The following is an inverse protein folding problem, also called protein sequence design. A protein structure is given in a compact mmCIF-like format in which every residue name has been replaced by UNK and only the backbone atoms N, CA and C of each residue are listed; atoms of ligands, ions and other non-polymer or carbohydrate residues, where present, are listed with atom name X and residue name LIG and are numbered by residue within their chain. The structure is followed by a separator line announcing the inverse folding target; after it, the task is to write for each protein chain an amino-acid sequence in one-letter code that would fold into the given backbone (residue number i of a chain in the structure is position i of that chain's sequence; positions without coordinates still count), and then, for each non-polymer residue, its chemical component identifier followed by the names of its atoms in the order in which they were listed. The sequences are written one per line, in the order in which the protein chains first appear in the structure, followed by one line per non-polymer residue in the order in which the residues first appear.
data_IF_408415484533
#
_entry.id   IF_408415484533
#
_cell.length_a   1.000
_cell.length_b   1.000
_cell.length_c   1.000
_cell.angle_alpha   90.00
_cell.angle_beta   90.00
_cell.angle_gamma   90.00
#
_symmetry.space_group_name_H-M   'P 1'
#
loop_
_entity.id
_entity.type
_entity.pdbx_description
1 polymer ?
#
# COMPACT_ATOMS: atom_id res chain seq x y z
N UNK A 1 20.41 13.28 17.34
CA UNK A 1 20.29 12.32 18.04
C UNK A 1 22.00 11.66 18.68
N UNK A 2 22.15 12.18 20.26
CA UNK A 2 23.48 12.33 20.29
C UNK A 2 23.69 11.44 21.29
N UNK A 3 24.30 10.54 21.55
CA UNK A 3 24.52 9.62 22.60
C UNK A 3 25.26 10.10 24.09
N UNK A 4 25.13 10.07 25.17
CA UNK A 4 25.40 10.61 26.26
C UNK A 4 25.98 9.67 27.23
N UNK A 5 27.44 9.84 28.02
CA UNK A 5 28.18 9.40 28.96
C UNK A 5 27.27 8.52 29.53
N UNK A 6 26.13 8.67 29.93
CA UNK A 6 25.16 7.63 30.96
C UNK A 6 24.47 6.66 30.26
N UNK A 7 24.64 6.73 28.73
CA UNK A 7 23.50 5.36 27.86
C UNK A 7 21.96 6.05 27.15
N UNK A 8 21.76 7.53 27.37
CA UNK A 8 20.88 8.20 26.89
C UNK A 8 21.04 8.51 25.14
N UNK A 9 20.23 8.81 24.60
CA UNK A 9 20.03 9.57 23.35
C UNK A 9 19.26 10.91 23.17
N UNK A 10 20.27 11.69 23.35
CA UNK A 10 19.28 12.99 23.63
C UNK A 10 19.26 13.38 22.23
N UNK A 11 18.03 14.18 21.87
CA UNK A 11 17.46 14.98 20.71
C UNK A 11 17.26 16.49 21.20
N UNK A 12 17.18 17.45 19.85
CA UNK A 12 16.74 18.60 20.63
C UNK A 12 15.82 18.96 21.42
N UNK A 13 14.49 18.26 21.17
CA UNK A 13 13.25 17.85 21.64
C UNK A 13 12.85 16.92 22.92
N UNK A 14 13.28 15.93 22.87
CA UNK A 14 12.96 14.53 23.89
C UNK A 14 14.42 14.17 24.13
N UNK A 15 14.53 13.03 25.08
CA UNK A 15 15.85 12.34 25.60
C UNK A 15 15.13 10.74 25.40
N UNK A 16 15.87 10.14 24.43
CA UNK A 16 15.75 8.55 24.21
C UNK A 16 16.14 7.54 25.38
N UNK A 17 15.86 6.74 26.34
CA UNK A 17 15.89 5.74 26.68
C UNK A 17 15.86 4.34 26.24
N UNK A 18 17.06 4.10 25.88
CA UNK A 18 16.96 2.53 25.40
C UNK A 18 16.59 1.11 25.78
N UNK A 19 17.12 1.58 27.39
CA UNK A 19 16.63 0.19 28.46
C UNK A 19 15.16 0.54 28.74
N UNK A 20 14.40 1.10 28.39
CA UNK A 20 12.96 0.98 28.48
C UNK A 20 12.11 1.21 27.34
N UNK A 21 13.08 1.93 26.10
CA UNK A 21 12.10 1.73 25.16
C UNK A 21 11.56 2.90 24.69
N UNK A 22 11.69 4.15 25.50
CA UNK A 22 10.62 5.20 25.42
C UNK A 22 11.17 6.73 25.43
N UNK A 23 10.28 7.75 25.13
CA UNK A 23 10.83 8.91 25.39
C UNK A 23 10.93 9.37 27.06
N UNK A 24 11.76 9.92 27.59
CA UNK A 24 11.12 10.90 28.92
C UNK A 24 10.21 11.69 28.95
N UNK A 25 10.32 12.44 28.04
CA UNK A 25 9.22 13.80 27.62
C UNK A 25 7.79 13.09 26.85
N UNK A 26 6.91 13.79 26.96
CA UNK A 26 5.95 13.85 26.42
C UNK A 26 6.15 14.40 25.01
N UNK A 27 5.42 13.60 23.88
CA UNK A 27 5.46 14.64 22.32
C UNK A 27 5.33 15.85 22.25
N UNK A 28 5.91 17.25 21.98
CA UNK A 28 5.58 17.99 21.89
C UNK A 28 4.84 18.87 20.69
N UNK A 29 4.94 17.30 19.54
CA UNK A 29 3.84 17.49 18.50
C UNK A 29 2.98 16.69 18.49
N UNK A 30 1.93 16.50 19.57
CA UNK A 30 0.70 15.82 20.26
C UNK A 30 0.51 13.94 19.75
N UNK A 31 -0.21 14.45 19.13
CA UNK A 31 -0.82 12.81 18.97
C UNK A 31 -0.36 12.55 17.37
N UNK A 32 0.50 13.87 16.56
CA UNK A 32 1.15 13.43 15.48
C UNK A 32 1.64 11.93 15.00
N UNK A 33 2.37 11.56 16.15
CA UNK A 33 2.99 10.40 16.14
C UNK A 33 2.52 9.23 16.11
N UNK A 34 1.57 8.90 16.94
CA UNK A 34 0.50 8.23 17.34
C UNK A 34 -0.66 8.73 18.95
N UNK A 35 -1.22 7.87 19.21
CA UNK A 35 -1.61 7.79 20.61
C UNK A 35 -0.91 7.80 21.99
N UNK A 36 0.23 7.30 21.55
CA UNK A 36 1.35 7.18 22.80
C UNK A 36 2.16 8.09 22.83
N UNK A 37 2.14 8.98 23.41
CA UNK A 37 3.38 10.26 23.07
C UNK A 37 4.42 10.35 23.94
N UNK A 38 4.58 9.03 24.34
CA UNK A 38 6.39 8.27 24.79
C UNK A 38 7.24 7.35 24.11
N UNK A 39 6.10 6.53 23.04
CA UNK A 39 6.69 5.93 22.43
C UNK A 39 7.68 6.13 21.11
N UNK A 40 8.55 5.36 21.37
CA UNK A 40 9.54 5.69 20.38
C UNK A 40 9.43 5.09 18.36
N UNK A 41 9.27 5.84 17.74
CA UNK A 41 8.85 5.90 16.26
C UNK A 41 7.74 4.21 16.58
N UNK A 42 6.76 4.56 16.85
CA UNK A 42 5.39 3.75 16.89
C UNK A 42 5.39 2.42 17.60
N UNK A 43 6.94 2.33 18.12
CA UNK A 43 7.53 0.86 18.78
C UNK A 43 7.83 0.60 17.62
N UNK A 44 8.64 0.67 16.70
CA UNK A 44 8.87 0.33 15.22
C UNK A 44 10.84 0.81 15.64
N UNK A 45 11.40 0.59 16.21
CA UNK A 45 12.67 0.76 16.03
C UNK A 45 13.51 -0.09 15.83
N UNK A 46 13.24 -0.39 14.45
CA UNK A 46 13.63 -1.31 13.38
C UNK A 46 13.80 -0.70 12.24
N UNK A 47 12.76 0.27 11.75
CA UNK A 47 12.21 0.47 10.54
C UNK A 47 11.90 1.94 10.57
N UNK A 48 12.19 2.17 12.28
CA UNK A 48 12.01 3.89 12.40
C UNK A 48 12.93 4.56 12.79
N UNK A 49 13.13 5.93 12.60
CA UNK A 49 14.35 6.70 13.32
C UNK A 49 13.94 8.41 13.47
N UNK A 50 14.20 8.39 14.81
CA UNK A 50 13.54 10.04 14.89
C UNK A 50 14.88 10.81 15.60
N UNK A 51 15.09 11.78 14.60
CA UNK A 51 16.35 12.37 14.90
C UNK A 51 16.55 13.79 16.01
N UNK A 52 15.21 14.28 15.81
CA UNK A 52 14.45 15.57 16.16
C UNK A 52 13.20 15.28 17.77
N UNK A 53 13.24 14.11 18.11
CA UNK A 53 11.95 13.93 19.09
C UNK A 53 10.76 14.50 18.69
N UNK A 54 10.71 14.35 17.54
CA UNK A 54 8.88 15.33 17.19
C UNK A 54 8.43 14.31 16.24
N UNK A 55 8.74 13.14 15.63
CA UNK A 55 8.24 12.37 14.51
C UNK A 55 9.01 11.34 14.66
N UNK A 56 8.44 9.95 13.78
CA UNK A 56 9.30 9.16 13.22
C UNK A 56 9.73 9.46 11.56
N UNK A 57 10.90 9.98 11.30
CA UNK A 57 11.65 10.11 9.85
C UNK A 57 12.06 8.83 9.77
N UNK A 58 11.96 7.74 9.95
CA UNK A 58 11.80 6.33 9.33
C UNK A 58 10.62 6.36 8.45
N UNK A 59 9.71 6.93 8.52
CA UNK A 59 8.60 7.11 7.92
C UNK A 59 8.68 8.50 7.33
N UNK A 60 9.60 9.10 6.18
CA UNK A 60 9.84 9.97 5.69
C UNK A 60 11.07 10.64 5.82
N UNK A 61 12.36 10.66 5.34
CA UNK A 61 12.63 11.66 3.98
C UNK A 61 13.39 11.19 2.84
N UNK A 62 13.05 11.73 1.97
CA UNK A 62 13.27 13.57 1.96
C UNK A 62 12.17 14.21 3.01
N UNK A 63 13.06 14.78 3.89
CA UNK A 63 12.99 16.29 4.09
C UNK A 63 14.76 15.98 3.87
N UNK A 64 15.22 16.21 2.53
CA UNK A 64 16.74 16.22 2.07
C UNK A 64 17.53 16.49 2.86
N UNK A 65 18.44 15.34 2.70
CA UNK A 65 20.26 15.78 2.42
C UNK A 65 20.35 16.20 0.68
N UNK A 66 20.88 16.74 0.48
CA UNK A 66 20.21 18.53 0.71
C UNK A 66 20.28 19.53 -0.12
N UNK A 67 19.15 20.69 0.38
CA UNK A 67 19.24 21.29 0.88
C UNK A 67 18.91 22.24 1.87
N UNK A 68 18.81 22.37 2.99
CA UNK A 68 18.25 23.13 3.96
C UNK A 68 17.01 24.00 3.99
N UNK A 69 15.62 23.64 4.11
CA UNK A 69 14.80 25.06 4.43
C UNK A 69 14.92 25.60 6.18
N UNK A 70 16.01 26.29 6.65
CA UNK A 70 15.69 27.07 7.38
C UNK A 70 14.80 27.77 7.57
N UNK A 71 13.97 28.02 8.64
CA UNK A 71 12.96 29.22 9.29
C UNK A 71 11.67 29.66 8.26
N UNK A 72 10.28 29.71 8.77
CA UNK A 72 9.43 30.69 9.05
C UNK A 72 8.25 30.21 9.78
N UNK A 73 8.21 30.61 10.88
CA UNK A 73 6.95 30.85 11.41
C UNK A 73 6.04 32.19 11.14
N UNK A 74 4.57 31.67 10.89
CA UNK A 74 4.20 32.51 10.64
C UNK A 74 2.64 31.51 10.44
N UNK A 75 2.33 31.69 11.42
CA UNK A 75 1.02 32.29 12.02
C UNK A 75 -0.63 32.51 11.63
N UNK A 76 -1.34 32.64 12.28
CA UNK A 76 -2.72 32.38 12.08
C UNK A 76 -3.12 31.20 11.30
N UNK A 77 -4.53 30.90 11.90
CA UNK A 77 -5.87 30.53 11.57
C UNK A 77 -6.25 28.66 11.99
N UNK A 78 -6.57 28.12 12.93
CA UNK A 78 -7.61 27.42 13.29
C UNK A 78 -8.42 27.72 12.18
N UNK A 79 -9.40 26.73 11.13
CA UNK A 79 -10.24 26.95 10.57
C UNK A 79 -10.33 25.67 10.21
N UNK A 80 -12.00 25.32 9.62
CA UNK A 80 -12.33 23.86 10.75
C UNK A 80 -12.60 22.49 9.66
N UNK A 81 -12.86 21.71 9.77
CA UNK A 81 -13.17 20.42 8.97
C UNK A 81 -14.12 21.11 7.75
N UNK A 82 -13.47 20.97 6.37
CA UNK A 82 -14.56 20.51 5.85
C UNK A 82 -14.20 19.50 4.35
N UNK A 83 -14.91 18.78 4.81
CA UNK A 83 -15.81 17.69 4.07
C UNK A 83 -14.90 17.13 2.86
N UNK A 84 -14.86 15.94 3.20
CA UNK A 84 -14.87 14.68 2.20
C UNK A 84 -15.20 14.55 1.02
N UNK A 85 -13.62 14.64 0.89
CA UNK A 85 -13.19 13.94 -0.82
C UNK A 85 -11.30 13.35 -0.14
N UNK A 86 -11.49 12.11 0.88
CA UNK A 86 -10.03 11.71 1.07
C UNK A 86 -9.24 10.94 0.20
N UNK A 87 -8.64 11.86 -0.52
CA UNK A 87 -7.40 11.07 -1.74
C UNK A 87 -6.18 11.76 -0.90
N UNK A 88 -5.13 11.28 -0.77
CA UNK A 88 -4.01 12.20 -0.28
C UNK A 88 -3.83 13.16 -0.85
N UNK A 89 -3.32 14.37 0.24
CA UNK A 89 -3.43 15.81 -1.02
C UNK A 89 -2.19 15.79 -1.50
N UNK A 90 -1.29 15.09 -1.29
CA UNK A 90 -0.29 15.12 -2.14
C UNK A 90 -0.19 14.26 -3.09
N UNK A 91 -1.05 13.40 -3.69
CA UNK A 91 -1.40 13.19 -4.77
C UNK A 91 -2.43 13.87 -5.60
N UNK A 92 -1.92 14.33 -6.88
CA UNK A 92 -2.82 15.23 -7.89
C UNK A 92 -3.32 14.14 -9.01
N UNK A 93 -4.74 14.36 -9.48
CA UNK A 93 -5.14 13.59 -9.95
C UNK A 93 -4.81 12.79 -11.54
N UNK A 94 -3.62 13.85 -11.88
CA UNK A 94 -2.59 13.27 -12.96
C UNK A 94 -1.65 12.30 -12.75
N UNK A 95 -1.28 12.14 -11.59
CA UNK A 95 0.24 11.44 -11.03
C UNK A 95 -0.37 9.69 -11.03
N UNK A 96 0.45 9.06 -11.28
CA UNK A 96 0.13 7.74 -10.92
C UNK A 96 0.08 7.46 -9.87
N UNK A 97 -0.62 6.32 -9.81
CA UNK A 97 -1.21 5.96 -8.28
C UNK A 97 -0.67 4.20 -7.98
N UNK A 98 0.50 4.09 -7.16
CA UNK A 98 1.15 2.73 -6.59
C UNK A 98 -0.06 2.12 -6.50
N UNK A 99 -0.02 0.28 -6.93
CA UNK A 99 -0.66 -0.57 -6.01
C UNK A 99 -0.31 -0.79 -4.74
N UNK A 100 0.98 -0.65 -4.16
CA UNK A 100 1.74 -1.07 -3.12
C UNK A 100 1.12 -0.67 -1.91
N UNK A 101 0.83 -1.80 -0.57
CA UNK A 101 -0.37 -1.42 0.69
C UNK A 101 0.41 -0.28 0.96
N UNK A 102 -0.34 -0.39 2.29
CA UNK A 102 -1.75 0.05 2.53
C UNK A 102 -1.96 1.16 2.61
N UNK A 103 -3.09 1.84 2.07
CA UNK A 103 -3.77 3.45 2.53
C UNK A 103 -4.84 3.11 3.81
N UNK A 104 -4.62 3.36 5.03
CA UNK A 104 -5.36 3.12 6.30
C UNK A 104 -6.85 3.95 5.68
N UNK A 105 -7.75 3.51 5.88
CA UNK A 105 -8.78 4.14 5.75
C UNK A 105 -10.35 3.73 7.00
N UNK A 106 -10.69 4.80 8.05
CA UNK A 106 -11.38 4.72 8.42
C UNK A 106 -12.45 3.03 8.74
N UNK A 107 -12.15 2.51 9.57
CA UNK A 107 -13.18 0.71 9.61
C UNK A 107 -14.64 1.80 9.06
N UNK A 108 -14.97 0.74 8.21
CA UNK A 108 -16.93 0.89 7.68
C UNK A 108 -17.10 -0.68 7.59
N UNK A 109 -17.88 -1.05 8.33
CA UNK A 109 -18.80 -2.16 8.53
C UNK A 109 -17.71 -3.41 8.04
N UNK A 110 -17.22 -4.13 9.18
CA UNK A 110 -16.70 -5.24 9.36
C UNK A 110 -17.42 -6.61 8.41
N UNK A 111 -18.49 -6.68 8.07
CA UNK A 111 -19.10 -7.75 7.71
C UNK A 111 -19.48 -8.40 6.32
N UNK A 112 -18.60 -7.59 5.33
CA UNK A 112 -18.56 -8.03 4.06
C UNK A 112 -16.99 -7.30 3.50
N UNK A 113 -15.60 -8.07 3.48
CA UNK A 113 -14.46 -7.30 3.25
C UNK A 113 -14.26 -6.65 1.44
N UNK A 114 -15.33 -7.38 1.02
CA UNK A 114 -15.83 -6.61 -0.15
C UNK A 114 -16.93 -6.11 -0.39
N UNK A 115 -16.90 -4.81 -0.96
CA UNK A 115 -18.72 -4.26 -0.96
C UNK A 115 -19.32 -4.42 -2.33
N UNK A 116 -20.69 -4.23 -2.35
CA UNK A 116 -21.43 -4.88 -3.44
C UNK A 116 -20.81 -4.24 -4.96
N UNK A 117 -20.15 -2.75 -4.47
CA UNK A 117 -19.75 -2.65 -5.94
C UNK A 117 -18.14 -2.73 -6.24
N UNK A 118 -17.81 -4.02 -5.60
CA UNK A 118 -16.72 -4.35 -6.07
C UNK A 118 -16.33 -5.79 -7.12
N UNK A 119 -17.85 -5.61 -7.40
CA UNK A 119 -18.14 -6.97 -8.39
C UNK A 119 -19.46 -6.07 -9.75
N UNK A 120 -19.07 -4.74 -9.96
CA UNK A 120 -19.77 -3.82 -10.59
C UNK A 120 -19.70 -4.09 -12.28
N UNK A 121 -18.40 -4.63 -12.50
CA UNK A 121 -17.75 -4.82 -13.53
C UNK A 121 -17.67 -6.14 -13.99
N UNK A 122 -18.45 -6.68 -15.32
CA UNK A 122 -18.52 -8.15 -15.99
C UNK A 122 -16.73 -8.33 -15.60
N UNK A 123 -16.14 -9.68 -15.50
CA UNK A 123 -14.59 -10.06 -16.33
C UNK A 123 -14.06 -9.63 -14.77
N UNK A 124 -14.55 -8.83 -13.88
CA UNK A 124 -13.20 -7.86 -12.64
C UNK A 124 -13.92 -8.24 -11.52
N UNK A 125 -12.93 -8.13 -10.56
CA UNK A 125 -13.18 -8.35 -9.16
C UNK A 125 -12.44 -6.65 -8.50
N UNK A 126 -12.76 -5.77 -7.83
CA UNK A 126 -12.10 -4.29 -7.65
C UNK A 126 -12.28 -4.51 -6.35
N UNK A 127 -10.74 -4.62 -5.35
CA UNK A 127 -11.02 -4.51 -3.72
C UNK A 127 -9.66 -3.59 -3.50
N UNK A 128 -9.69 -2.40 -4.83
CA UNK A 128 -9.33 -1.19 -3.93
C UNK A 128 -10.34 -0.37 -3.22
N UNK A 129 -9.96 0.10 -2.26
CA UNK A 129 -11.13 0.68 -1.20
C UNK A 129 -11.72 1.82 -2.58
N UNK A 130 -13.07 2.15 -2.16
CA UNK A 130 -13.97 3.00 -3.04
C UNK A 130 -14.29 4.25 -3.00
N UNK A 131 -13.01 4.61 -1.63
CA UNK A 131 -13.00 6.26 -1.56
C UNK A 131 -11.69 6.75 -2.10
N UNK A 132 -10.59 5.99 -2.34
CA UNK A 132 -9.77 6.39 -3.21
C UNK A 132 -9.47 6.18 -4.93
N UNK A 133 -8.62 6.95 -5.35
CA UNK A 133 -8.98 6.96 -7.08
C UNK A 133 -8.27 5.34 -7.76
N UNK A 134 -7.58 4.59 -7.28
CA UNK A 134 -7.16 3.34 -7.34
C UNK A 134 -8.57 2.51 -7.79
N UNK A 135 -9.56 2.89 -7.13
CA UNK A 135 -10.61 1.83 -7.49
C UNK A 135 -11.22 3.15 -8.88
N UNK A 136 -11.35 4.26 -8.84
CA UNK A 136 -11.65 5.07 -9.68
C UNK A 136 -10.67 4.22 -11.31
N UNK A 137 -9.54 4.36 -11.29
CA UNK A 137 -8.43 4.20 -12.05
C UNK A 137 -9.11 2.53 -12.79
N UNK A 138 -9.15 1.20 -11.99
CA UNK A 138 -9.26 0.23 -12.07
C UNK A 138 -10.81 -0.10 -12.89
N UNK A 139 -11.49 0.57 -12.59
CA UNK A 139 -12.90 1.13 -13.50
C UNK A 139 -12.54 0.99 -15.04
N UNK A 140 -11.80 2.17 -15.29
CA UNK A 140 -10.95 2.10 -16.48
C UNK A 140 -10.59 1.76 -17.40
N UNK A 141 -10.16 0.29 -17.10
CA UNK A 141 -8.95 -0.94 -17.79
C UNK A 141 -10.43 -1.40 -18.30
N UNK A 142 -10.45 -1.84 -19.41
CA UNK A 142 -11.05 -2.27 -20.55
C UNK A 142 -11.15 -3.88 -19.70
N UNK A 143 -12.74 -4.42 -19.63
CA UNK A 143 -12.76 -6.00 -19.70
C UNK A 143 -12.05 -6.53 -21.18
N UNK A 144 -11.92 -8.00 -20.50
CA UNK A 144 -11.07 -8.72 -21.77
C UNK A 144 -11.51 -9.80 -21.75
N UNK A 145 -12.21 -10.58 -23.10
CA UNK A 145 -12.22 -11.66 -23.15
C UNK A 145 -11.34 -12.65 -22.54
N UNK A 146 -11.15 -14.10 -22.14
CA UNK A 146 -10.49 -14.68 -21.80
C UNK A 146 -9.37 -13.88 -20.38
N UNK A 147 -9.60 -12.95 -19.90
CA UNK A 147 -9.35 -12.90 -18.62
C UNK A 147 -10.03 -12.18 -17.64
N UNK A 148 -10.09 -12.62 -16.88
CA UNK A 148 -10.40 -12.35 -15.11
C UNK A 148 -9.74 -11.10 -14.61
N UNK A 149 -9.85 -10.27 -14.35
CA UNK A 149 -9.16 -8.94 -13.41
C UNK A 149 -9.33 -8.42 -12.07
N UNK A 150 -8.54 -8.88 -11.42
CA UNK A 150 -8.49 -8.61 -10.00
C UNK A 150 -7.87 -7.29 -9.46
N UNK A 151 -7.98 -5.59 -9.19
CA UNK A 151 -7.48 -4.90 -8.83
C UNK A 151 -7.48 -4.74 -7.44
N UNK A 152 -6.26 -4.93 -6.50
CA UNK A 152 -6.39 -4.86 -5.35
C UNK A 152 -4.74 -4.23 -5.23
N UNK A 153 -4.58 -3.82 -3.70
CA UNK A 153 -2.69 -3.76 -2.98
C UNK A 153 -2.82 -4.86 -2.71
N UNK A 154 -1.61 -5.12 -2.86
CA UNK A 154 -0.64 -6.55 -2.88
C UNK A 154 0.59 -6.28 -2.21
N UNK A 155 1.07 -7.82 -2.15
CA UNK A 155 2.13 -8.16 -1.71
C UNK A 155 2.88 -9.69 -1.93
N UNK A 156 4.16 -9.87 -1.31
CA UNK A 156 4.34 -11.33 -2.10
C UNK A 156 3.15 -12.53 -1.87
N UNK A 157 2.55 -12.45 -0.87
CA UNK A 157 2.27 -13.45 -0.05
C UNK A 157 0.44 -13.21 0.28
N UNK A 158 -0.18 -11.82 0.14
CA UNK A 158 -1.46 -11.70 0.10
C UNK A 158 -2.08 -10.65 -0.42
N UNK A 159 -3.20 -10.22 -0.74
CA UNK A 159 -3.85 -9.23 -1.53
C UNK A 159 -4.88 -8.29 -0.16
N UNK A 160 -5.11 -6.57 -0.30
CA UNK A 160 -5.50 -6.36 0.24
C UNK A 160 -6.87 -6.00 -0.30
N UNK A 161 -8.37 -6.50 1.13
CA UNK A 161 -9.30 -6.24 0.81
C UNK A 161 -9.81 -4.55 1.08
N UNK A 162 -11.16 -4.45 0.51
CA UNK A 162 -11.62 -2.86 0.52
C UNK A 162 -11.31 -1.97 1.85
N UNK A 163 -11.77 -3.20 2.92
CA UNK A 163 -11.84 -2.63 4.44
C UNK A 163 -10.14 -2.68 4.81
N UNK A 164 -9.63 -2.99 4.48
CA UNK A 164 -7.92 -2.88 4.66
C UNK A 164 -7.07 -4.44 5.03
N UNK A 165 -7.78 -5.55 5.22
CA UNK A 165 -7.81 -6.34 5.79
C UNK A 165 -7.37 -7.21 4.82
N UNK A 166 -6.33 -8.31 5.24
CA UNK A 166 -4.77 -9.02 4.37
C UNK A 166 -5.33 -10.27 3.83
N UNK A 167 -5.52 -11.08 3.06
CA UNK A 167 -5.99 -11.84 2.74
C UNK A 167 -5.40 -13.07 1.68
N UNK A 168 -4.74 -14.14 2.35
CA UNK A 168 -4.15 -15.02 1.42
C UNK A 168 -5.03 -15.70 -0.30
N UNK A 169 -4.20 -16.67 -0.82
CA UNK A 169 -4.66 -16.99 -2.48
C UNK A 169 -6.09 -17.92 -1.67
N UNK A 170 -6.01 -18.97 -0.74
CA UNK A 170 -7.36 -19.72 -0.68
C UNK A 170 -8.52 -18.67 -0.52
N UNK A 171 -9.07 -17.42 0.42
CA UNK A 171 -9.53 -16.66 0.67
C UNK A 171 -9.70 -15.87 -0.94
N UNK A 172 -9.03 -15.26 -1.36
CA UNK A 172 -8.73 -14.54 -2.89
C UNK A 172 -9.67 -15.39 -3.55
N UNK A 173 -9.37 -16.77 -3.78
CA UNK A 173 -9.72 -17.75 -4.71
C UNK A 173 -11.60 -17.97 -4.16
N UNK A 174 -12.32 -18.02 -3.36
CA UNK A 174 -13.61 -17.90 -3.37
C UNK A 174 -13.69 -16.58 -3.54
N UNK A 175 -13.35 -15.49 -3.08
CA UNK A 175 -14.26 -13.90 -3.47
C UNK A 175 -14.13 -14.17 -5.08
N UNK A 176 -12.84 -14.67 -5.88
CA UNK A 176 -12.52 -14.29 -7.36
C UNK A 176 -13.93 -15.39 -7.82
N UNK A 177 -14.61 -16.57 -7.65
CA UNK A 177 -15.34 -17.48 -7.34
C UNK A 177 -16.78 -17.13 -7.33
N UNK A 178 -16.78 -15.82 -6.44
CA UNK A 178 -18.03 -15.38 -5.86
C UNK A 178 -18.64 -14.16 -6.60
N UNK A 179 -17.46 -13.57 -7.37
CA UNK A 179 -17.79 -12.51 -8.32
C UNK A 179 -17.91 -12.77 -9.80
N UNK A 180 -18.15 -14.08 -10.01
CA UNK A 180 -18.62 -14.44 -11.28
C UNK A 180 -18.01 -15.32 -12.03
N UNK A 181 -16.70 -15.47 -11.63
CA UNK A 181 -15.09 -16.04 -12.75
C UNK A 181 -16.23 -17.53 -12.77
N UNK A 182 -15.83 -17.59 -13.89
CA UNK A 182 -16.88 -18.71 -14.59
C UNK A 182 -15.71 -19.87 -14.90
N UNK A 183 -14.84 -20.95 -14.35
CA UNK A 183 -14.57 -21.95 -14.85
C UNK A 183 -14.14 -22.19 -16.25
N UNK A 184 -13.07 -22.25 -16.99
CA UNK A 184 -12.57 -22.49 -17.98
C UNK A 184 -11.46 -22.88 -18.36
N UNK A 185 -10.71 -23.85 -19.43
CA UNK A 185 -9.31 -23.91 -19.74
C UNK A 185 -8.87 -22.55 -20.17
N UNK A 186 -9.53 -21.69 -21.41
CA UNK A 186 -8.89 -20.40 -21.80
C UNK A 186 -8.90 -19.13 -20.74
N UNK A 187 -9.34 -19.14 -19.77
CA UNK A 187 -9.87 -17.85 -18.56
C UNK A 187 -8.56 -17.82 -17.79
N UNK A 188 -7.84 -17.05 -18.07
CA UNK A 188 -6.76 -16.57 -17.01
C UNK A 188 -7.11 -15.31 -15.87
N UNK A 189 -6.52 -15.53 -14.92
CA UNK A 189 -6.77 -14.48 -13.83
C UNK A 189 -5.49 -13.34 -14.10
N UNK A 190 -5.63 -12.09 -14.10
CA UNK A 190 -4.53 -10.84 -14.02
C UNK A 190 -5.27 -10.01 -12.69
N UNK A 191 -3.71 -10.10 -11.87
CA UNK A 191 -3.43 -9.52 -10.59
C UNK A 191 -3.25 -7.72 -10.91
N UNK A 192 -4.18 -7.21 -10.94
CA UNK A 192 -3.27 -5.85 -11.00
C UNK A 192 -3.09 -5.27 -9.35
N UNK A 193 -2.17 -6.03 -8.75
CA UNK A 193 -1.77 -6.08 -7.17
C UNK A 193 -0.34 -6.37 -6.90
N UNK A 194 0.27 -4.88 -6.83
CA UNK A 194 1.46 -4.93 -6.69
C UNK A 194 2.37 -6.06 -5.85
N UNK A 195 3.92 -6.30 -6.70
CA UNK A 195 4.25 -7.17 -5.75
C UNK A 195 4.06 -8.85 -6.07
N UNK A 196 2.30 -9.15 -6.16
CA UNK A 196 1.71 -10.28 -5.61
C UNK A 196 1.88 -11.73 -6.59
N UNK A 197 3.12 -11.89 -7.35
CA UNK A 197 3.90 -12.32 -8.15
C UNK A 197 5.69 -12.60 -7.39
N UNK A 198 6.12 -12.07 -6.74
CA UNK A 198 7.71 -11.66 -6.18
C UNK A 198 8.36 -12.46 -5.79
N UNK A 199 7.53 -13.63 -4.86
CA UNK A 199 7.67 -14.80 -3.97
C UNK A 199 7.89 -16.38 -5.11
N UNK A 200 8.21 -16.21 -6.46
CA UNK A 200 8.10 -17.28 -6.99
C UNK A 200 6.96 -18.71 -6.57
N UNK A 201 7.35 -19.83 -7.01
CA UNK A 201 6.84 -21.11 -6.43
C UNK A 201 5.89 -20.54 -5.05
N UNK A 202 6.29 -20.01 -3.63
CA UNK A 202 5.99 -20.04 -2.63
C UNK A 202 5.19 -18.56 -2.71
N UNK A 203 4.56 -18.33 -3.64
CA UNK A 203 4.33 -16.55 -3.40
C UNK A 203 2.52 -17.16 -3.72
N UNK A 204 1.75 -15.74 -3.55
CA UNK A 204 0.39 -15.52 -3.58
C UNK A 204 -0.10 -16.03 -5.26
N UNK A 205 1.11 -15.75 -6.17
CA UNK A 205 0.03 -15.89 -7.69
C UNK A 205 -0.04 -17.08 -8.33
N UNK A 206 1.26 -17.84 -7.14
CA UNK A 206 1.09 -19.28 -7.56
C UNK A 206 0.53 -20.36 -7.16
N UNK A 207 0.20 -19.71 -5.45
CA UNK A 207 -0.76 -20.94 -4.80
C UNK A 207 -1.85 -19.91 -5.24
N UNK A 208 -2.52 -19.30 -5.82
CA UNK A 208 -3.53 -18.95 -6.93
C UNK A 208 -3.53 -19.38 -7.99
N UNK A 209 -2.62 -19.84 -8.94
CA UNK A 209 -3.32 -20.85 -9.68
C UNK A 209 -3.17 -21.68 -9.47
N UNK A 210 -2.63 -22.79 -8.49
CA UNK A 210 -2.16 -23.84 -7.95
C UNK A 210 -4.27 -24.24 -7.68
N UNK A 211 -4.77 -23.50 -6.97
CA UNK A 211 -6.09 -23.34 -6.41
C UNK A 211 -7.38 -22.85 -7.11
N UNK A 212 -7.23 -22.48 -8.33
CA UNK A 212 -7.74 -22.14 -9.09
C UNK A 212 -7.64 -23.11 -10.68
N UNK A 213 -6.73 -23.88 -10.63
CA UNK A 213 -6.25 -24.47 -11.85
C UNK A 213 -6.62 -23.67 -13.04
N UNK A 214 -6.00 -22.29 -13.64
CA UNK A 214 -5.93 -21.70 -14.20
C UNK A 214 -4.67 -20.84 -14.17
N UNK A 215 -4.03 -20.22 -15.47
CA UNK A 215 -2.54 -19.16 -15.60
C UNK A 215 -3.08 -18.02 -14.80
N UNK A 216 -2.57 -17.52 -14.00
CA UNK A 216 -2.51 -16.08 -13.13
C UNK A 216 -1.37 -15.72 -13.56
N UNK A 217 -1.65 -14.29 -14.20
CA UNK A 217 -0.79 -13.07 -14.41
C UNK A 217 -0.64 -12.10 -13.59
N UNK A 218 0.87 -11.88 -12.88
CA UNK A 218 1.11 -10.86 -11.58
C UNK A 218 2.20 -10.47 -11.91
N UNK A 219 2.25 -9.17 -11.31
CA UNK A 219 3.01 -8.15 -10.94
C UNK A 219 4.53 -8.65 -9.79
N UNK A 220 5.48 -8.74 -10.39
CA UNK A 220 6.57 -9.41 -9.47
C UNK A 220 7.43 -7.58 -8.85
N UNK A 221 7.10 -6.67 -9.40
CA UNK A 221 7.47 -5.45 -8.68
C UNK A 221 6.60 -4.40 -8.27
N UNK A 222 6.28 -3.05 -8.42
CA UNK A 222 5.14 -2.37 -8.33
C UNK A 222 4.54 -2.33 -9.25
N UNK A 223 3.21 -2.09 -9.11
CA UNK A 223 2.25 -2.13 -9.84
C UNK A 223 1.69 -0.50 -9.87
N UNK A 224 1.61 0.42 -11.37
CA UNK A 224 1.51 1.94 -11.17
C UNK A 224 0.36 1.84 -11.84
N UNK A 225 -0.93 2.42 -11.62
CA UNK A 225 -2.36 3.21 -12.12
C UNK A 225 -2.46 4.20 -12.35
N UNK A 226 -2.71 4.72 -13.94
CA UNK A 226 -2.79 5.53 -14.28
C UNK A 226 -4.43 5.92 -14.25
N UNK A 227 -4.46 7.28 -13.96
CA UNK A 227 -6.16 7.82 -14.66
C UNK A 227 -6.54 7.60 -15.90
N UNK A 228 -5.86 7.26 -16.61
CA UNK A 228 -6.53 6.88 -18.16
C UNK A 228 -6.99 5.17 -17.50
N UNK A 229 -6.46 4.29 -16.80
CA UNK A 229 -6.66 2.82 -16.84
C UNK A 229 -5.43 1.97 -17.62
N UNK A 230 -4.58 3.09 -18.08
CA UNK A 230 -3.01 2.34 -18.49
C UNK A 230 -2.90 1.81 -16.57
N UNK A 231 -1.93 0.51 -17.25
CA UNK A 231 -1.10 0.39 -16.05
C UNK A 231 -0.19 -0.37 -15.99
N UNK A 232 1.43 0.26 -15.23
CA UNK A 232 2.41 -0.26 -15.66
C UNK A 232 3.55 -1.61 -14.43
N UNK A 233 4.47 -2.08 -14.62
CA UNK A 233 5.06 -2.66 -13.40
C UNK A 233 6.83 -2.15 -13.86
N UNK A 234 6.65 -1.27 -12.52
CA UNK A 234 8.29 -0.94 -12.72
C UNK A 234 8.91 -0.15 -11.19
N UNK A 235 10.05 -0.43 -11.17
CA UNK A 235 10.47 -0.04 -10.10
C UNK A 235 9.82 1.85 -9.65
N UNK A 236 10.12 2.24 -8.38
CA UNK A 236 10.29 3.72 -8.26
C UNK A 236 11.27 4.47 -8.61
N UNK A 237 11.15 5.66 -9.03
CA UNK A 237 12.86 6.45 -9.52
C UNK A 237 12.82 6.74 -7.86
N UNK A 238 14.39 6.85 -7.69
CA UNK A 238 14.82 7.24 -6.49
C UNK A 238 14.73 8.39 -5.50
N UNK A 239 13.95 9.43 -6.46
CA UNK A 239 14.58 10.78 -6.05
C UNK A 239 12.58 11.43 -6.19
N UNK A 240 11.55 10.37 -6.75
CA UNK A 240 10.25 10.49 -6.87
C UNK A 240 9.61 9.07 -6.59
N UNK A 241 8.15 9.61 -6.29
CA UNK A 241 7.25 8.81 -5.63
C UNK A 241 6.59 8.40 -7.33
N UNK A 242 7.42 8.27 -8.24
CA UNK A 242 7.14 7.90 -9.53
C UNK A 242 7.49 7.08 -10.17
N UNK A 243 6.66 5.83 -11.56
CA UNK A 243 7.44 4.48 -11.64
C UNK A 243 8.54 5.09 -12.73
N UNK A 244 9.81 4.64 -12.75
CA UNK A 244 10.99 4.29 -13.93
C UNK A 244 10.34 3.78 -14.69
N UNK A 245 9.23 4.21 -15.67
CA UNK A 245 8.75 3.16 -17.07
C UNK A 245 9.80 2.71 -18.01
N UNK A 246 11.47 2.90 -18.00
CA UNK A 246 12.36 2.48 -18.79
C UNK A 246 12.60 1.20 -18.31
N UNK A 247 12.51 0.53 -16.78
CA UNK A 247 12.59 -0.08 -16.03
C UNK A 247 11.58 -1.11 -16.55
N UNK A 248 10.33 -0.87 -17.16
CA UNK A 248 8.88 -1.54 -16.74
C UNK A 248 8.98 -2.84 -17.21
N UNK A 249 8.38 -3.77 -16.90
CA UNK A 249 8.54 -5.34 -16.88
C UNK A 249 6.87 -5.81 -17.42
N UNK A 250 6.67 -6.48 -18.15
CA UNK A 250 5.39 -7.79 -18.37
C UNK A 250 5.09 -8.39 -16.65
N UNK A 251 4.03 -8.75 -16.91
CA UNK A 251 3.44 -9.37 -16.01
C UNK A 251 3.89 -10.86 -16.01
N UNK A 252 4.79 -11.12 -14.64
CA UNK A 252 4.99 -12.62 -14.84
C UNK A 252 3.64 -13.49 -14.69
N UNK A 253 4.40 -15.05 -15.74
CA UNK A 253 3.28 -15.95 -15.58
C UNK A 253 3.29 -17.05 -14.56
N UNK A 254 2.16 -17.61 -14.14
CA UNK A 254 2.02 -18.87 -12.86
C UNK A 254 1.08 -19.34 -13.47
N UNK A 255 1.71 -20.69 -14.12
CA UNK A 255 0.76 -21.64 -14.62
C UNK A 255 0.74 -22.67 -13.41
N UNK A 256 -0.44 -23.13 -12.89
CA UNK A 256 -0.95 -24.32 -12.05
C UNK A 256 -0.15 -24.93 -12.34
N UNK A 257 0.55 -26.02 -11.15
CA UNK A 257 1.59 -27.13 -10.62
C UNK A 257 1.01 -28.35 -10.28
N UNK A 258 0.65 -29.65 -11.13
CA UNK A 258 0.27 -30.68 -10.61
C UNK A 258 0.73 -30.59 -9.23
N UNK A 259 0.60 -30.61 -8.26
CA UNK A 259 0.59 -31.49 -6.56
C UNK A 259 2.15 -31.98 -6.77
N UNK A 260 2.49 -31.83 -5.95
CA UNK A 260 3.16 -32.85 -5.45
C UNK A 260 2.70 -33.03 -3.82
#
# INVERSE_FOLDING_TARGET
MRYDEIGLYVTPNRTYVPGIGRWLQMDPAGIADGLNRYAYVGNDPLSGFDPLGLANEGNTCGRTGGVSCSGSYAGDGITPFKDGTGGDPRVKPRDPISTDGPRSVAKRDPRVGATAGATDQPGKLDLFNDQYDEYKFFKKIPSKDGEFRVGAHGHGRAIELQNGDRIGAREASKLIKGAGYKPGSDTVIVLFACNSGSEGSGGFAQELANLMHVTVKAPTNIGWLFENGYYAIAPSLPDRHYPDLKQSTPFATFNPQSGK
#
